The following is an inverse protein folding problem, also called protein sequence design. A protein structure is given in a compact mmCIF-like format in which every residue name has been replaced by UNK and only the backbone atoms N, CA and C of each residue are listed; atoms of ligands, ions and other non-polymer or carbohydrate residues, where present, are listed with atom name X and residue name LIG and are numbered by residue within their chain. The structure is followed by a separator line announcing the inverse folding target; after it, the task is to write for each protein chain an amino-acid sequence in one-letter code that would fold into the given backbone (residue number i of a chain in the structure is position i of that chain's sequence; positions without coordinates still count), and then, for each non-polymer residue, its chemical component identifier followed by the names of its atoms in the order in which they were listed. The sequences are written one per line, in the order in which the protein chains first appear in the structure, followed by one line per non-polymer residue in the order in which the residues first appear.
data_IF_434918384598
#
_entry.id   IF_434918384598
#
_cell.length_a   1.000
_cell.length_b   1.000
_cell.length_c   1.000
_cell.angle_alpha   90.00
_cell.angle_beta   90.00
_cell.angle_gamma   90.00
#
_symmetry.space_group_name_H-M   'P 1'
#
loop_
_entity.id
_entity.type
_entity.pdbx_description
1 polymer ?
#
# COMPACT_ATOMS: atom_id res chain seq x y z
N UNK A 1 56.94 14.01 -2.53
CA UNK A 1 56.34 13.52 -1.18
C UNK A 1 55.31 14.29 -0.64
N UNK A 2 55.26 16.04 -0.50
CA UNK A 2 54.30 16.94 -0.11
C UNK A 2 53.03 17.27 -1.17
N UNK A 3 53.36 17.34 -2.40
CA UNK A 3 52.17 17.44 -3.48
C UNK A 3 51.11 15.62 -3.37
N UNK A 4 51.63 14.74 -2.72
CA UNK A 4 51.12 13.46 -2.71
C UNK A 4 49.99 13.24 -1.69
N UNK A 5 50.68 13.58 -0.66
CA UNK A 5 49.99 14.02 0.48
C UNK A 5 48.52 14.89 0.27
N UNK A 6 48.83 15.91 -0.09
CA UNK A 6 48.36 17.00 -0.88
C UNK A 6 47.00 16.32 -1.77
N UNK A 7 47.47 15.69 -2.36
CA UNK A 7 46.50 15.06 -3.53
C UNK A 7 45.51 14.19 -2.74
N UNK A 8 46.25 13.14 -2.21
CA UNK A 8 45.20 11.97 -0.86
C UNK A 8 44.38 12.88 -0.35
N UNK A 9 44.51 13.92 0.60
CA UNK A 9 43.95 14.46 1.34
C UNK A 9 42.52 15.52 0.79
N UNK A 10 42.85 16.16 -0.41
CA UNK A 10 41.76 16.51 -1.42
C UNK A 10 40.76 15.81 -1.86
N UNK A 11 41.23 14.51 -2.14
CA UNK A 11 40.30 13.53 -2.74
C UNK A 11 39.49 13.15 -1.47
N UNK A 12 40.33 12.61 -0.38
CA UNK A 12 39.16 11.98 1.00
C UNK A 12 38.32 13.25 1.23
N UNK A 13 38.74 14.37 1.21
CA UNK A 13 37.98 15.72 1.61
C UNK A 13 36.49 16.27 0.38
N UNK A 14 36.92 15.56 -1.30
CA UNK A 14 36.00 16.00 -2.10
C UNK A 14 35.25 14.48 -1.81
N UNK A 15 35.07 13.33 -1.51
CA UNK A 15 34.58 12.29 -1.18
C UNK A 15 33.51 12.36 0.04
N UNK A 16 33.65 13.05 0.76
CA UNK A 16 33.03 13.03 2.08
C UNK A 16 32.02 14.62 1.86
N UNK A 17 32.48 15.44 1.00
CA UNK A 17 31.61 16.02 0.21
C UNK A 17 30.67 15.54 -0.59
N UNK A 18 30.90 14.98 -1.51
CA UNK A 18 29.72 14.53 -2.30
C UNK A 18 29.02 13.36 -1.73
N UNK A 19 29.79 12.87 -0.60
CA UNK A 19 28.50 11.65 0.37
C UNK A 19 27.56 12.50 1.20
N UNK A 20 27.99 13.74 1.26
CA UNK A 20 27.23 14.65 2.40
C UNK A 20 25.71 15.17 1.45
N UNK A 21 25.97 15.56 0.67
CA UNK A 21 25.44 15.93 -0.71
C UNK A 21 24.06 15.26 -1.22
N UNK A 22 24.93 13.72 -1.54
CA UNK A 22 23.39 12.44 -1.30
C UNK A 22 22.92 12.50 -0.86
N UNK A 23 23.55 12.48 0.57
CA UNK A 23 22.62 11.82 2.23
C UNK A 23 21.44 13.21 2.14
N UNK A 24 21.77 14.66 2.10
CA UNK A 24 21.08 15.80 2.13
C UNK A 24 19.64 15.54 0.98
N UNK A 25 19.74 14.82 -0.24
CA UNK A 25 19.35 14.98 -1.19
C UNK A 25 18.03 13.70 -1.07
N UNK A 26 18.91 12.34 -0.84
CA UNK A 26 17.70 11.83 -0.08
C UNK A 26 16.79 12.16 0.59
N UNK A 27 17.47 12.40 2.16
CA UNK A 27 16.80 13.48 3.16
C UNK A 27 15.32 14.46 2.69
N UNK A 28 15.61 14.65 1.34
CA UNK A 28 14.83 15.90 1.13
C UNK A 28 13.78 15.14 0.42
N UNK A 29 13.98 14.28 -0.37
CA UNK A 29 13.20 13.57 -0.99
C UNK A 29 12.34 12.23 -0.30
N UNK A 30 12.46 12.10 0.65
CA UNK A 30 12.17 11.32 1.83
C UNK A 30 11.20 12.15 2.46
N UNK A 31 11.48 13.01 3.17
CA UNK A 31 10.38 14.08 3.76
C UNK A 31 9.16 14.42 2.56
N UNK A 32 9.60 14.93 1.67
CA UNK A 32 8.55 15.60 0.74
C UNK A 32 7.64 14.16 0.28
N UNK A 33 7.97 12.92 -0.29
CA UNK A 33 7.20 11.82 0.04
C UNK A 33 6.17 11.44 1.27
N UNK A 34 6.91 11.79 2.41
CA UNK A 34 5.94 11.47 3.46
C UNK A 34 5.62 12.37 3.76
N UNK A 35 5.10 13.80 3.28
CA UNK A 35 4.27 15.12 3.66
C UNK A 35 3.15 14.75 2.70
N UNK A 36 3.52 14.40 1.59
CA UNK A 36 2.57 13.51 0.08
C UNK A 36 2.15 12.91 0.34
N UNK A 37 2.45 11.83 1.23
CA UNK A 37 1.61 10.69 1.90
C UNK A 37 0.33 10.97 2.57
N UNK A 38 0.92 11.75 3.55
CA UNK A 38 0.04 12.33 4.66
C UNK A 38 -1.00 12.72 4.07
N UNK A 39 -0.67 13.55 3.55
CA UNK A 39 -1.61 14.48 2.90
C UNK A 39 -2.76 13.55 2.12
N UNK A 40 -1.85 12.79 1.03
CA UNK A 40 -3.20 11.52 0.33
C UNK A 40 -4.10 10.75 1.59
N UNK A 41 -3.33 10.72 2.58
CA UNK A 41 -3.88 9.62 3.66
C UNK A 41 -5.09 10.53 4.35
N UNK A 42 -4.78 11.72 4.87
CA UNK A 42 -6.01 12.87 5.29
C UNK A 42 -7.30 13.20 4.27
N UNK A 43 -6.87 13.20 2.70
CA UNK A 43 -8.07 13.45 1.46
C UNK A 43 -8.33 12.05 1.78
N UNK A 44 -8.02 11.34 1.76
CA UNK A 44 -9.04 9.78 1.94
C UNK A 44 -9.76 9.48 3.46
N UNK A 45 -9.48 9.73 4.44
CA UNK A 45 -9.69 10.10 5.41
C UNK A 45 -11.05 10.68 5.53
N UNK A 46 -10.81 12.03 4.45
CA UNK A 46 -12.10 12.68 4.81
C UNK A 46 -13.25 12.51 3.67
N UNK A 47 -12.98 11.35 2.93
CA UNK A 47 -13.91 10.65 2.23
C UNK A 47 -15.44 10.17 2.77
N UNK A 48 -16.41 10.19 2.27
CA UNK A 48 -17.56 9.03 2.37
C UNK A 48 -17.17 8.03 2.56
N UNK A 49 -17.79 7.07 3.47
CA UNK A 49 -16.92 5.43 3.26
C UNK A 49 -17.39 5.04 1.79
N UNK A 50 -18.25 4.95 1.57
CA UNK A 50 -19.12 4.63 0.16
C UNK A 50 -17.82 4.74 -1.29
N UNK A 51 -17.53 6.12 -1.25
CA UNK A 51 -16.74 6.65 -1.71
C UNK A 51 -14.66 5.73 -1.60
N UNK A 52 -14.71 5.53 -0.27
CA UNK A 52 -13.30 4.84 -0.36
C UNK A 52 -13.64 3.65 -1.07
N UNK A 53 -11.91 3.43 -2.22
CA UNK A 53 -12.11 2.47 -2.84
C UNK A 53 -11.56 3.06 -4.12
N UNK A 54 -11.00 2.50 -5.02
CA UNK A 54 -10.24 2.51 -6.32
C UNK A 54 -10.81 2.42 -7.33
N UNK A 55 -10.89 3.79 -8.18
CA UNK A 55 -11.56 3.77 -9.25
C UNK A 55 -11.28 2.47 -10.40
N UNK A 56 -12.71 1.59 -10.76
CA UNK A 56 -12.59 0.77 -11.00
C UNK A 56 -11.81 -0.73 -10.81
N UNK A 57 -11.68 -0.86 -9.24
CA UNK A 57 -11.38 -1.71 -8.32
C UNK A 57 -12.58 -2.07 -7.78
N UNK A 58 -12.08 -2.80 -6.50
CA UNK A 58 -13.39 -3.74 -5.75
C UNK A 58 -12.27 -3.89 -4.69
N UNK A 59 -13.17 -2.88 -3.39
CA UNK A 59 -14.60 -1.97 -3.25
C UNK A 59 -14.07 -0.74 -4.60
N UNK A 60 -15.00 -0.54 -5.90
CA UNK A 60 -15.02 0.67 -5.94
C UNK A 60 -15.11 2.07 -5.52
N UNK A 61 -14.24 2.72 -5.87
CA UNK A 61 -14.86 3.84 -5.09
C UNK A 61 -14.28 5.18 -6.14
N UNK A 62 -13.67 6.49 -5.78
CA UNK A 62 -13.10 7.47 -6.37
C UNK A 62 -12.04 7.64 -6.23
N UNK A 63 -11.00 6.97 -5.67
CA UNK A 63 -9.68 6.90 -5.31
C UNK A 63 -8.62 6.60 -7.01
N UNK A 64 -7.90 7.04 -7.66
CA UNK A 64 -7.09 6.60 -8.67
C UNK A 64 -6.54 5.70 -8.10
N UNK A 65 -5.79 4.74 -8.70
CA UNK A 65 -4.89 3.53 -8.26
C UNK A 65 -3.60 3.99 -8.40
N UNK A 66 -3.80 4.58 -9.62
CA UNK A 66 -2.10 4.95 -9.96
C UNK A 66 -2.48 6.62 -10.42
N UNK A 67 -1.52 7.05 -9.96
CA UNK A 67 -1.60 8.99 -9.72
C UNK A 67 0.11 9.62 -9.57
N UNK A 68 0.25 10.03 -10.81
CA UNK A 68 1.75 10.75 -10.96
C UNK A 68 1.03 12.58 -9.89
N UNK A 69 2.04 12.98 -8.74
CA UNK A 69 1.84 14.11 -7.91
C UNK A 69 3.55 14.00 -7.86
N UNK A 70 3.50 16.25 -7.99
CA UNK A 70 4.87 16.49 -7.68
C UNK A 70 4.64 17.57 -6.33
N UNK A 71 6.13 17.60 -5.46
CA UNK A 71 5.99 17.96 -4.47
C UNK A 71 7.45 18.67 -4.62
N UNK A 72 7.02 19.78 -4.95
CA UNK A 72 8.59 20.62 -4.99
C UNK A 72 8.72 20.55 -6.36
N UNK A 73 10.19 20.26 -6.90
CA UNK A 73 10.68 19.70 -7.69
C UNK A 73 10.74 17.86 -8.11
N UNK A 74 10.53 17.27 -6.96
CA UNK A 74 10.05 15.84 -7.18
C UNK A 74 8.57 15.38 -7.53
N UNK A 75 8.61 14.63 -8.69
CA UNK A 75 8.03 13.57 -9.05
C UNK A 75 7.69 12.46 -8.39
N UNK A 76 6.59 11.99 -7.66
CA UNK A 76 6.06 10.64 -7.43
C UNK A 76 4.46 10.18 -8.18
N UNK A 77 4.82 8.83 -7.78
CA UNK A 77 4.18 8.26 -8.49
C UNK A 77 3.34 7.51 -7.11
N UNK A 78 2.01 7.94 -6.61
CA UNK A 78 1.72 7.00 -5.46
C UNK A 78 0.23 6.27 -6.17
N UNK A 79 0.16 5.35 -5.65
CA UNK A 79 -0.10 3.57 -6.19
C UNK A 79 -1.30 4.00 -5.02
N UNK A 80 -2.70 3.51 -4.82
CA UNK A 80 -3.84 2.92 -4.23
C UNK A 80 -4.03 1.96 -4.60
N UNK A 81 -4.41 0.79 -3.19
CA UNK A 81 -4.73 -0.31 -3.30
C UNK A 81 -5.76 -0.17 -2.16
N UNK A 82 -6.85 -1.09 -2.38
CA UNK A 82 -8.36 -1.10 -1.37
C UNK A 82 -9.09 -2.44 -1.16
N UNK A 83 -9.36 -3.12 -0.47
CA UNK A 83 -10.34 -4.36 -0.04
C UNK A 83 -10.96 -3.92 1.29
N UNK A 84 -12.48 -4.93 1.07
CA UNK A 84 -12.64 -5.02 1.76
C UNK A 84 -12.49 -5.85 2.70
N UNK A 85 -12.68 -5.91 4.37
CA UNK A 85 -11.91 -6.79 5.32
C UNK A 85 -13.48 -7.46 6.12
N UNK A 86 -13.64 -8.93 6.08
CA UNK A 86 -14.79 -9.32 7.16
C UNK A 86 -14.26 -9.47 8.16
N UNK A 87 -14.41 -8.73 9.53
CA UNK A 87 -13.78 -9.30 10.42
C UNK A 87 -14.39 -10.17 11.84
N UNK A 88 -14.25 -11.05 11.96
CA UNK A 88 -14.80 -12.43 12.56
C UNK A 88 -14.88 -11.76 13.97
N UNK A 89 -15.16 -10.87 14.45
CA UNK A 89 -15.58 -10.32 15.67
C UNK A 89 -17.22 -10.64 15.92
N UNK A 90 -18.27 -10.45 14.85
CA UNK A 90 -19.40 -10.38 14.44
C UNK A 90 -19.51 -11.63 13.91
N UNK A 91 -18.69 -12.78 13.34
CA UNK A 91 -19.32 -13.93 12.47
C UNK A 91 -18.21 -13.28 11.35
N UNK A 92 -18.41 -14.67 10.86
CA UNK A 92 -17.55 -14.54 9.36
C UNK A 92 -18.67 -15.36 8.34
N UNK A 93 -18.59 -15.11 7.05
CA UNK A 93 -19.87 -15.94 6.13
C UNK A 93 -19.39 -17.72 6.02
N UNK A 94 -18.41 -17.94 6.92
CA UNK A 94 -17.98 -19.46 6.62
C UNK A 94 -18.35 -19.88 8.24
N UNK A 95 -18.84 -18.92 9.29
CA UNK A 95 -19.40 -19.24 10.34
C UNK A 95 -21.04 -19.86 10.81
N UNK A 96 -21.12 -20.63 11.66
CA UNK A 96 -22.17 -21.59 11.91
C UNK A 96 -23.29 -20.57 12.09
N UNK A 97 -22.95 -19.17 12.30
CA UNK A 97 -24.37 -18.50 12.31
C UNK A 97 -23.92 -17.33 11.15
N UNK A 98 -23.89 -17.23 9.91
CA UNK A 98 -22.97 -16.57 8.91
C UNK A 98 -23.31 -14.98 9.06
N UNK A 99 -22.23 -14.08 8.94
CA UNK A 99 -22.31 -12.91 9.11
C UNK A 99 -22.94 -12.38 7.47
N UNK A 100 -24.21 -11.40 7.67
CA UNK A 100 -24.87 -11.18 6.59
C UNK A 100 -24.68 -10.18 5.71
N UNK A 101 -23.19 -9.28 6.66
CA UNK A 101 -23.08 -8.10 5.81
C UNK A 101 -21.34 -8.33 5.83
N UNK A 102 -20.58 -9.25 4.96
CA UNK A 102 -18.89 -9.30 5.37
C UNK A 102 -18.52 -7.93 4.73
N UNK A 103 -18.71 -6.89 5.10
CA UNK A 103 -18.03 -6.17 4.74
C UNK A 103 -18.15 -4.92 5.76
N UNK A 104 -16.95 -4.97 6.70
CA UNK A 104 -17.11 -4.76 8.35
C UNK A 104 -16.27 -3.05 7.66
N UNK A 105 -15.07 -2.85 7.35
CA UNK A 105 -14.36 -2.21 6.85
C UNK A 105 -13.75 -2.01 5.89
N UNK A 106 -13.11 -1.20 5.31
CA UNK A 106 -12.13 -1.30 4.44
C UNK A 106 -10.57 -0.93 4.76
N UNK A 107 -9.77 -1.94 4.30
CA UNK A 107 -8.15 -1.26 4.28
C UNK A 107 -7.82 -0.83 3.30
N UNK A 108 -6.97 0.27 3.17
CA UNK A 108 -6.55 0.75 2.31
C UNK A 108 -4.94 0.83 2.46
N UNK A 109 -4.38 0.54 1.15
CA UNK A 109 -2.52 0.93 1.32
C UNK A 109 -2.39 2.22 0.34
N UNK A 110 -1.75 2.88 0.55
CA UNK A 110 -1.09 4.07 -0.33
C UNK A 110 0.23 3.44 -0.19
N UNK A 111 1.26 3.57 -1.64
CA UNK A 111 2.42 3.73 -1.76
C UNK A 111 3.14 4.41 -2.38
N UNK A 112 4.00 5.09 -2.10
CA UNK A 112 4.83 6.40 -2.68
C UNK A 112 6.09 6.00 -3.02
N UNK A 113 6.30 5.92 -4.55
CA UNK A 113 7.54 5.81 -5.15
C UNK A 113 7.42 7.12 -6.17
N UNK A 114 9.35 7.07 -6.25
CA UNK A 114 10.04 7.93 -6.92
C UNK A 114 10.86 7.33 -7.91
N UNK A 115 10.05 7.32 -9.19
CA UNK A 115 11.01 6.24 -10.46
C UNK A 115 12.00 7.07 -10.80
N UNK A 116 12.20 8.53 -10.73
CA UNK A 116 13.61 9.41 -11.11
C UNK A 116 14.21 9.66 -9.78
N UNK A 117 14.20 8.80 -8.30
CA UNK A 117 15.10 9.34 -7.47
C UNK A 117 15.92 8.38 -7.22
N UNK A 118 17.47 8.62 -7.11
CA UNK A 118 18.33 7.23 -7.27
C UNK A 118 18.29 6.68 -5.64
N UNK A 119 18.78 5.76 -5.40
CA UNK A 119 18.37 4.71 -4.21
C UNK A 119 16.69 5.42 -3.21
N UNK A 120 16.08 5.78 -4.03
CA UNK A 120 14.78 6.00 -2.91
C UNK A 120 13.83 4.17 -2.64
N UNK A 121 13.53 4.49 -1.76
CA UNK A 121 12.54 3.20 -1.22
C UNK A 121 11.50 3.61 -1.24
N UNK A 122 10.68 2.83 -1.71
CA UNK A 122 9.09 3.29 -1.44
C UNK A 122 9.09 3.32 -0.27
N UNK A 123 7.96 4.35 0.07
CA UNK A 123 7.21 4.67 1.54
C UNK A 123 5.44 3.74 1.46
N UNK A 124 5.03 2.98 1.87
CA UNK A 124 4.38 2.35 1.91
C UNK A 124 3.34 2.59 3.43
N UNK A 125 2.10 2.95 3.64
CA UNK A 125 1.14 2.96 4.41
C UNK A 125 0.23 2.09 4.62
N UNK A 126 -0.30 1.38 5.35
CA UNK A 126 -1.49 0.98 5.72
C UNK A 126 -2.72 1.61 6.57
N UNK A 127 -4.15 1.89 6.29
CA UNK A 127 -5.36 2.25 7.02
C UNK A 127 -6.49 1.85 6.82
N UNK A 128 -7.38 1.73 8.37
CA UNK A 128 -8.42 1.40 7.85
C UNK A 128 -9.48 2.56 8.27
N UNK A 129 -10.81 1.97 7.11
CA UNK A 129 -11.96 3.20 7.12
C UNK A 129 -13.20 2.10 7.35
N UNK A 130 -13.36 2.58 8.61
CA UNK A 130 -15.12 1.79 9.16
C UNK A 130 -16.39 2.58 8.68
N UNK A 131 -17.49 2.15 8.36
CA UNK A 131 -18.46 2.98 8.09
C UNK A 131 -19.33 3.18 9.46
N UNK A 132 -19.57 4.46 9.78
CA UNK A 132 -19.79 5.49 10.71
C UNK A 132 -21.47 4.82 11.08
N UNK A 133 -21.84 3.92 10.47
CA UNK A 133 -23.57 3.50 11.00
C UNK A 133 -23.09 1.93 10.91
N UNK A 134 -24.16 1.45 11.84
CA UNK A 134 -24.38 -0.46 11.57
C UNK A 134 -24.43 -0.65 9.78
N UNK A 135 -23.83 -1.72 9.81
CA UNK A 135 -23.42 -2.34 8.71
C UNK A 135 -24.72 -2.48 7.98
N UNK A 136 -24.80 -2.79 6.71
CA UNK A 136 -25.70 -3.07 5.52
C UNK A 136 -25.85 -4.56 5.18
N UNK A 137 -26.41 -5.13 4.58
CA UNK A 137 -26.28 -6.57 4.20
C UNK A 137 -25.90 -5.87 2.48
N UNK A 138 -24.93 -6.65 2.01
CA UNK A 138 -24.44 -6.60 1.15
C UNK A 138 -24.73 -7.21 -0.54
N UNK A 139 -24.87 -6.99 -1.14
CA UNK A 139 -24.93 -8.04 -2.23
C UNK A 139 -23.77 -8.75 -3.04
N UNK A 140 -22.56 -8.17 -2.19
CA UNK A 140 -21.01 -8.55 -3.01
C UNK A 140 -20.85 -9.94 -2.14
N UNK A 141 -20.15 -10.18 -2.44
CA UNK A 141 -19.82 -11.72 -2.19
C UNK A 141 -18.00 -11.20 -1.72
N UNK A 142 -17.18 -12.45 -0.52
CA UNK A 142 -16.01 -12.31 -0.12
C UNK A 142 -15.55 -13.19 -0.43
N UNK A 143 -13.73 -13.35 -0.45
CA UNK A 143 -13.11 -14.23 -1.27
C UNK A 143 -12.14 -14.87 -0.42
N UNK A 144 -11.88 -15.75 0.59
CA UNK A 144 -11.46 -16.37 1.30
C UNK A 144 -9.84 -17.31 0.71
N UNK A 145 -8.71 -17.07 0.91
CA UNK A 145 -8.08 -17.92 -0.02
C UNK A 145 -7.05 -18.82 1.00
N UNK A 146 -7.09 -20.27 0.91
CA UNK A 146 -6.46 -20.57 2.35
C UNK A 146 -5.19 -21.41 1.32
N UNK A 147 -4.25 -21.32 1.78
CA UNK A 147 -3.21 -21.66 1.31
C UNK A 147 -2.04 -22.45 2.49
N UNK A 148 -2.02 -23.71 2.03
CA UNK A 148 -1.70 -24.99 2.88
C UNK A 148 -0.59 -25.96 2.03
N UNK A 149 0.14 -26.33 3.06
CA UNK A 149 1.29 -27.08 2.76
C UNK A 149 0.52 -28.76 2.39
N UNK A 150 1.59 -30.05 2.11
CA UNK A 150 1.39 -30.82 1.86
C UNK A 150 0.98 -31.56 3.41
N UNK A 151 1.25 -31.02 4.30
CA UNK A 151 0.85 -31.01 5.93
C UNK A 151 -0.15 -31.22 6.19
N UNK A 152 -1.43 -30.18 5.40
CA UNK A 152 -2.09 -29.29 5.77
C UNK A 152 -2.13 -28.12 6.82
N UNK A 153 -0.98 -27.68 7.02
CA UNK A 153 -0.64 -26.40 7.54
C UNK A 153 -0.77 -25.51 7.11
N UNK A 154 -1.32 -24.30 7.44
CA UNK A 154 -1.53 -22.84 6.40
C UNK A 154 -0.32 -22.19 6.06
N UNK A 155 0.18 -22.06 5.47
CA UNK A 155 1.39 -20.92 4.21
C UNK A 155 1.89 -19.54 4.74
N UNK A 156 2.21 -19.08 5.70
CA UNK A 156 2.25 -17.78 5.64
C UNK A 156 2.83 -17.27 4.78
N UNK A 157 2.96 -15.82 4.58
CA UNK A 157 3.29 -14.57 3.35
C UNK A 157 3.31 -15.76 2.25
N UNK A 158 2.81 -16.55 1.69
CA UNK A 158 2.48 -17.05 0.24
C UNK A 158 1.75 -15.66 -0.64
N UNK A 159 2.63 -15.33 -1.48
CA UNK A 159 2.42 -15.06 -2.63
C UNK A 159 0.97 -15.31 -3.55
N UNK A 160 -0.11 -14.68 -3.07
CA UNK A 160 -1.59 -14.70 -4.47
C UNK A 160 -1.70 -13.82 -4.96
N UNK A 161 -1.97 -14.60 -6.13
CA UNK A 161 -2.50 -13.18 -7.08
C UNK A 161 -4.05 -13.82 -7.50
N UNK A 162 -4.53 -12.80 -7.15
CA UNK A 162 -6.13 -12.81 -7.79
C UNK A 162 -6.66 -12.25 -9.04
N UNK A 163 -7.35 -12.94 -9.97
CA UNK A 163 -7.04 -12.29 -11.62
C UNK A 163 -8.65 -12.41 -11.86
N UNK A 164 -9.51 -11.35 -12.39
CA UNK A 164 -10.59 -11.92 -12.61
C UNK A 164 -10.70 -10.80 -14.13
N UNK A 165 -10.42 -11.03 -14.97
CA UNK A 165 -10.81 -10.24 -16.70
C UNK A 165 -12.49 -10.44 -17.23
N UNK A 166 -13.28 -10.89 -16.45
CA UNK A 166 -14.98 -10.64 -16.87
C UNK A 166 -15.36 -9.94 -16.35
N UNK A 167 -14.87 -8.79 -15.45
CA UNK A 167 -15.14 -7.94 -14.53
C UNK A 167 -14.83 -6.22 -15.44
N UNK A 168 -15.44 -5.28 -15.70
CA UNK A 168 -14.99 -3.90 -16.07
C UNK A 168 -15.14 -3.07 -14.88
N UNK A 169 -13.55 -2.37 -14.49
CA UNK A 169 -12.59 -3.19 -14.68
C UNK A 169 -11.83 -4.57 -14.43
N UNK A 170 -11.25 -5.12 -15.18
CA UNK A 170 -10.67 -6.60 -14.66
C UNK A 170 -9.73 -6.31 -13.39
N UNK A 171 -10.16 -7.40 -12.39
CA UNK A 171 -9.10 -7.12 -11.12
C UNK A 171 -7.88 -8.49 -11.37
N UNK A 172 -7.09 -7.35 -11.11
CA UNK A 172 -5.79 -7.74 -10.64
C UNK A 172 -4.95 -7.80 -9.94
N UNK A 173 -5.24 -8.58 -8.53
CA UNK A 173 -4.09 -7.90 -6.70
C UNK A 173 -3.49 -9.37 -6.64
N UNK A 174 -2.12 -8.88 -6.26
CA UNK A 174 -1.22 -9.74 -5.53
C UNK A 174 -1.32 -9.39 -4.11
N UNK A 175 -1.59 -10.20 -2.94
CA UNK A 175 -1.26 -10.11 -1.87
C UNK A 175 -0.79 -11.09 -1.19
N UNK A 176 -0.59 -11.37 0.36
CA UNK A 176 -0.08 -12.35 0.89
C UNK A 176 -0.74 -12.70 2.04
N UNK A 177 -0.77 -13.84 1.83
CA UNK A 177 -1.06 -14.40 3.18
C UNK A 177 -0.75 -14.49 4.83
N UNK A 178 -1.72 -13.96 5.63
CA UNK A 178 -1.18 -14.22 7.17
C UNK A 178 -0.41 -15.09 7.74
N UNK A 179 -0.42 -14.91 8.83
CA UNK A 179 0.01 -16.23 9.87
C UNK A 179 -0.73 -17.45 9.59
N UNK A 180 -1.41 -17.46 9.66
CA UNK A 180 -2.41 -18.59 9.19
C UNK A 180 -2.36 -18.90 7.87
N UNK A 181 -1.69 -18.75 6.98
CA UNK A 181 -2.06 -18.68 5.85
C UNK A 181 -3.18 -18.85 4.55
N UNK A 182 -4.11 -17.35 5.95
CA UNK A 182 -5.53 -16.83 5.24
C UNK A 182 -4.90 -15.56 4.14
N UNK A 183 -5.66 -15.40 3.23
CA UNK A 183 -5.98 -14.02 2.71
C UNK A 183 -7.58 -13.94 2.35
N UNK A 184 -8.02 -12.45 2.70
CA UNK A 184 -9.27 -12.00 2.72
C UNK A 184 -9.40 -10.69 1.82
#
# INVERSE_FOLDING_TARGET
VAMGIIAVLFGAIMSVYFSILSSVNNIEVRTAAAALMNQQIEIIRNLPYDSVGTVGGAPAGVIPQQQALSVGNFSFVVQADARNIDDPFDSTITSSTPDTAPNDYKLLTLTVSCPWCVNFIPLSVTTTVAPKNLESASLNGSLFVNVFDASGHGVPLASVQITNASVTPSIDLTDTTNGSGTLQ
#
